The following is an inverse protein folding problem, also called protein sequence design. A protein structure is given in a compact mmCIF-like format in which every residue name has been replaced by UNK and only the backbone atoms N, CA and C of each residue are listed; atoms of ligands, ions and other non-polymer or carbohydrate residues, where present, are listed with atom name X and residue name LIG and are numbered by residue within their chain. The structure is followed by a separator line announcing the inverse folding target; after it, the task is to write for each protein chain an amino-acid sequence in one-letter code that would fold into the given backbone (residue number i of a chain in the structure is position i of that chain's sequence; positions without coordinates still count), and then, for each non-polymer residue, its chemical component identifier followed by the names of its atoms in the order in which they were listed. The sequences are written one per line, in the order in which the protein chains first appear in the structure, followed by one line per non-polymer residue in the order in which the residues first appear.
data_IF_960024870870
#
_entry.id   IF_960024870870
#
_cell.length_a   1.000
_cell.length_b   1.000
_cell.length_c   1.000
_cell.angle_alpha   90.00
_cell.angle_beta   90.00
_cell.angle_gamma   90.00
#
_symmetry.space_group_name_H-M   'P 1'
#
loop_
_entity.id
_entity.type
_entity.pdbx_description
1 polymer ?
#
# COMPACT_ATOMS: atom_id res chain seq x y z
N UNK A 1 35.30 8.94 -70.84
CA UNK A 1 35.85 8.91 -69.51
C UNK A 1 35.12 10.17 -68.88
N UNK A 2 34.29 11.40 -68.84
CA UNK A 2 33.53 12.23 -67.55
C UNK A 2 32.43 11.84 -67.51
N UNK A 3 31.62 11.07 -68.21
CA UNK A 3 30.25 10.47 -68.20
C UNK A 3 30.41 8.93 -66.99
N UNK A 4 31.30 8.62 -66.68
CA UNK A 4 31.42 7.37 -65.72
C UNK A 4 32.00 8.31 -64.57
N UNK A 5 32.81 9.10 -64.38
CA UNK A 5 33.18 9.53 -62.80
C UNK A 5 31.83 10.55 -62.34
N UNK A 6 30.75 10.50 -63.29
CA UNK A 6 29.87 10.85 -62.72
C UNK A 6 28.82 10.31 -62.12
N UNK A 7 28.60 9.60 -62.37
CA UNK A 7 27.55 8.03 -62.20
C UNK A 7 28.08 7.70 -60.58
N UNK A 8 29.88 6.82 -60.84
CA UNK A 8 30.61 6.32 -59.35
C UNK A 8 30.64 6.95 -57.90
N UNK A 9 30.79 8.70 -58.37
CA UNK A 9 30.46 10.13 -57.64
C UNK A 9 28.60 10.07 -56.71
N UNK A 10 27.73 9.61 -57.66
CA UNK A 10 26.32 9.73 -57.13
C UNK A 10 25.72 8.82 -56.48
N UNK A 11 26.51 6.90 -56.57
CA UNK A 11 26.36 6.09 -55.95
C UNK A 11 27.10 5.96 -54.56
N UNK A 12 28.64 6.62 -54.44
CA UNK A 12 28.75 6.64 -53.49
C UNK A 12 28.39 7.42 -52.41
N UNK A 13 28.01 9.06 -52.77
CA UNK A 13 26.78 9.58 -51.83
C UNK A 13 25.50 9.03 -51.40
N UNK A 14 24.93 8.20 -52.28
CA UNK A 14 23.52 7.55 -52.11
C UNK A 14 23.96 6.50 -50.92
N UNK A 15 24.97 6.02 -51.14
CA UNK A 15 25.67 4.79 -49.95
C UNK A 15 25.92 5.30 -48.37
N UNK A 16 26.64 6.65 -48.66
CA UNK A 16 26.77 6.97 -47.46
C UNK A 16 25.10 7.66 -46.67
N UNK A 17 24.86 8.41 -47.57
CA UNK A 17 23.25 8.51 -46.93
C UNK A 17 22.29 7.34 -46.43
N UNK A 18 22.32 6.03 -46.80
CA UNK A 18 21.81 5.08 -46.21
C UNK A 18 22.15 4.71 -45.28
N UNK A 19 23.87 4.65 -45.14
CA UNK A 19 24.92 4.11 -43.82
C UNK A 19 24.11 5.46 -42.98
N UNK A 20 24.11 6.66 -43.38
CA UNK A 20 23.98 7.64 -41.88
C UNK A 20 22.57 7.28 -41.37
N UNK A 21 21.78 7.07 -42.41
CA UNK A 21 20.30 6.88 -41.81
C UNK A 21 20.28 5.69 -40.99
N UNK A 22 20.56 4.32 -41.30
CA UNK A 22 20.53 3.38 -40.28
C UNK A 22 21.47 3.29 -39.22
N UNK A 23 22.37 4.24 -38.89
CA UNK A 23 23.10 4.42 -37.77
C UNK A 23 22.51 5.69 -36.80
N UNK A 24 21.42 6.19 -37.41
CA UNK A 24 20.25 6.87 -36.53
C UNK A 24 19.24 6.52 -35.92
N UNK A 25 18.62 5.21 -36.58
CA UNK A 25 17.73 4.48 -36.07
C UNK A 25 17.90 3.36 -35.03
N UNK A 26 18.67 3.40 -33.95
CA UNK A 26 18.86 2.68 -33.04
C UNK A 26 17.27 3.39 -32.02
N UNK A 27 16.46 2.63 -32.15
CA UNK A 27 15.25 3.38 -31.08
C UNK A 27 15.76 2.49 -30.02
N UNK A 28 15.95 3.91 -29.41
CA UNK A 28 16.17 3.54 -27.60
C UNK A 28 15.04 2.62 -27.37
N UNK A 29 15.42 0.90 -27.45
CA UNK A 29 14.20 0.05 -26.76
C UNK A 29 13.41 0.98 -25.83
N UNK A 30 12.62 1.61 -25.33
CA UNK A 30 11.79 2.01 -24.34
C UNK A 30 11.96 1.18 -23.19
N UNK A 31 12.46 1.05 -22.13
CA UNK A 31 12.70 0.41 -21.36
C UNK A 31 11.27 0.41 -20.53
N UNK A 32 10.78 -0.72 -20.41
CA UNK A 32 9.62 -1.24 -19.80
C UNK A 32 9.75 -1.93 -18.33
N UNK A 33 9.38 -1.52 -17.28
CA UNK A 33 9.37 -2.22 -15.68
C UNK A 33 7.84 -2.93 -15.85
N UNK A 34 7.54 -4.16 -15.21
CA UNK A 34 6.23 -4.52 -15.00
C UNK A 34 6.05 -4.28 -13.60
N UNK A 35 5.21 -3.87 -13.47
CA UNK A 35 4.66 -3.59 -11.82
C UNK A 35 3.39 -4.48 -11.36
N UNK A 36 3.33 -5.27 -10.24
CA UNK A 36 2.06 -6.01 -9.40
C UNK A 36 1.98 -5.25 -8.77
N UNK A 37 0.84 -4.68 -8.38
CA UNK A 37 0.02 -3.78 -7.33
C UNK A 37 -0.89 -4.57 -6.80
N UNK A 38 -2.05 -4.11 -5.74
CA UNK A 38 -3.31 -4.49 -5.54
C UNK A 38 -3.93 -3.47 -5.91
N UNK A 39 -5.05 -3.89 -5.91
CA UNK A 39 -6.47 -3.00 -6.60
C UNK A 39 -6.47 -1.76 -6.51
N UNK A 40 -6.56 -1.48 -5.09
CA UNK A 40 -6.55 -0.11 -4.65
C UNK A 40 -5.64 0.91 -4.84
N UNK A 41 -4.30 0.29 -5.21
CA UNK A 41 -2.93 1.18 -5.61
C UNK A 41 -3.44 1.59 -7.25
N UNK A 42 -4.11 0.51 -7.69
CA UNK A 42 -4.36 0.85 -9.06
C UNK A 42 -5.51 1.72 -9.85
N UNK A 43 -6.51 1.59 -8.80
CA UNK A 43 -7.59 1.82 -8.97
C UNK A 43 -8.06 3.71 -9.05
N UNK A 44 -9.20 4.16 -10.03
CA UNK A 44 -8.88 5.31 -10.08
C UNK A 44 -9.22 6.69 -9.02
N UNK A 45 -9.08 6.00 -7.81
CA UNK A 45 -8.82 6.85 -6.39
C UNK A 45 -7.69 6.42 -5.57
N UNK A 46 -6.21 5.17 -6.47
CA UNK A 46 -5.40 5.14 -6.09
C UNK A 46 -4.09 5.74 -6.46
N UNK A 47 -3.18 5.78 -6.02
CA UNK A 47 -2.17 6.39 -5.77
C UNK A 47 -1.56 6.10 -7.33
N UNK A 48 -1.27 4.96 -8.09
CA UNK A 48 -0.74 5.02 -9.31
C UNK A 48 -0.99 6.38 -10.49
N UNK A 49 -2.05 6.49 -10.39
CA UNK A 49 -2.55 7.56 -11.09
C UNK A 49 -2.12 9.40 -11.48
N UNK A 50 -1.09 9.34 -10.21
CA UNK A 50 -0.46 10.05 -10.14
C UNK A 50 1.18 9.74 -10.64
N UNK A 51 1.45 8.62 -9.21
CA UNK A 51 2.96 8.16 -9.38
C UNK A 51 3.53 7.52 -10.38
N UNK A 52 2.56 7.07 -11.47
CA UNK A 52 3.14 6.58 -12.71
C UNK A 52 3.71 7.40 -13.73
N UNK A 53 2.83 8.30 -14.33
CA UNK A 53 2.66 8.91 -14.85
C UNK A 53 4.29 10.17 -14.65
N UNK A 54 4.19 10.06 -13.37
CA UNK A 54 5.46 11.28 -12.94
C UNK A 54 6.48 10.58 -12.93
N UNK A 55 7.22 8.82 -12.19
CA UNK A 55 8.04 8.62 -12.84
C UNK A 55 8.66 8.38 -14.36
N UNK A 56 7.39 8.28 -14.84
CA UNK A 56 7.68 7.68 -16.38
C UNK A 56 8.46 9.19 -17.20
N UNK A 57 7.94 10.39 -16.34
CA UNK A 57 8.26 11.54 -16.96
C UNK A 57 9.67 12.21 -16.35
N UNK A 58 10.06 11.40 -15.62
CA UNK A 58 11.16 11.13 -14.77
C UNK A 58 12.20 10.94 -15.64
N UNK A 59 11.89 9.65 -15.88
CA UNK A 59 13.09 8.75 -15.86
C UNK A 59 12.85 8.44 -17.40
N UNK A 60 11.95 8.28 -18.59
CA UNK A 60 11.60 7.68 -19.51
C UNK A 60 11.53 6.33 -19.68
N UNK A 61 11.75 5.26 -18.39
CA UNK A 61 11.06 4.21 -18.10
C UNK A 61 9.53 4.01 -18.20
N UNK A 62 8.86 2.99 -19.21
CA UNK A 62 7.20 2.98 -19.17
C UNK A 62 7.21 2.02 -18.68
N UNK A 63 5.67 1.65 -17.73
CA UNK A 63 5.48 1.60 -16.59
C UNK A 63 3.97 0.05 -17.28
N UNK A 64 4.47 -0.71 -17.20
CA UNK A 64 3.14 -1.49 -17.16
C UNK A 64 2.84 -2.13 -15.79
N UNK A 65 1.81 -1.39 -15.31
CA UNK A 65 1.00 -1.92 -13.86
C UNK A 65 -0.17 -2.78 -13.94
N UNK A 66 0.23 -3.66 -13.36
CA UNK A 66 -1.09 -4.51 -13.50
C UNK A 66 -1.58 -4.81 -11.62
N UNK A 67 -2.73 -4.84 -12.23
CA UNK A 67 -3.54 -4.83 -10.86
C UNK A 67 -3.94 -6.54 -10.54
N UNK A 68 -3.38 -7.10 -9.55
CA UNK A 68 -3.43 -8.46 -9.11
C UNK A 68 -4.56 -8.68 -8.03
N UNK A 69 -5.31 -8.10 -7.74
CA UNK A 69 -6.02 -8.75 -6.60
C UNK A 69 -5.86 -7.74 -5.22
N UNK A 70 -5.85 -8.30 -4.18
CA UNK A 70 -5.24 -8.09 -2.91
C UNK A 70 -3.98 -8.31 -2.86
N UNK A 71 -3.17 -7.94 -2.29
CA UNK A 71 -1.48 -8.13 -1.99
C UNK A 71 -1.39 -9.13 -1.88
N UNK A 72 -2.17 -10.24 -1.31
CA UNK A 72 -1.96 -11.62 -0.76
C UNK A 72 -1.89 -12.22 -2.39
N UNK A 73 -2.59 -11.88 -3.45
CA UNK A 73 -3.06 -12.37 -4.38
C UNK A 73 -1.79 -12.14 -5.19
N UNK A 74 -1.61 -11.00 -5.48
CA UNK A 74 -0.15 -10.60 -5.78
C UNK A 74 1.12 -11.24 -5.79
N UNK A 75 1.12 -11.59 -4.57
CA UNK A 75 2.22 -12.94 -4.54
C UNK A 75 2.18 -13.70 -4.58
N UNK A 76 0.53 -14.89 -4.74
CA UNK A 76 0.28 -15.70 -5.20
C UNK A 76 0.76 -15.70 -6.51
N UNK A 77 0.10 -14.54 -8.07
CA UNK A 77 0.33 -14.37 -9.23
C UNK A 77 1.64 -14.98 -9.70
N UNK A 78 2.61 -14.41 -9.01
CA UNK A 78 4.00 -14.21 -9.16
C UNK A 78 4.82 -15.75 -8.66
N UNK A 79 4.26 -15.81 -7.79
CA UNK A 79 4.52 -17.67 -7.46
C UNK A 79 3.96 -18.76 -8.40
N UNK A 80 2.91 -18.83 -9.03
CA UNK A 80 2.04 -19.72 -9.69
C UNK A 80 3.11 -19.27 -11.32
N UNK A 81 3.53 -18.15 -11.28
CA UNK A 81 3.85 -17.78 -12.89
C UNK A 81 5.28 -18.40 -12.78
N UNK A 82 6.16 -18.45 -11.67
CA UNK A 82 7.34 -18.84 -11.56
C UNK A 82 8.16 -18.13 -12.26
N UNK A 83 9.06 -18.65 -13.17
CA UNK A 83 9.95 -18.71 -13.63
C UNK A 83 9.55 -18.03 -14.92
N UNK A 84 8.34 -18.38 -15.20
CA UNK A 84 8.12 -17.31 -16.45
C UNK A 84 7.37 -15.89 -16.10
N UNK A 85 7.28 -15.43 -14.95
CA UNK A 85 6.73 -14.45 -14.22
C UNK A 85 6.98 -12.79 -15.32
N UNK A 86 6.16 -12.11 -15.30
CA UNK A 86 6.53 -10.50 -15.99
C UNK A 86 6.96 -9.87 -14.80
N UNK A 87 6.79 -10.17 -13.68
CA UNK A 87 6.55 -9.18 -12.68
C UNK A 87 8.36 -8.84 -12.11
N UNK A 88 8.46 -7.58 -12.68
CA UNK A 88 9.66 -7.29 -12.26
C UNK A 88 10.23 -6.18 -10.44
N UNK A 89 8.44 -5.40 -10.48
CA UNK A 89 8.37 -4.99 -8.78
C UNK A 89 7.16 -5.36 -8.34
N UNK A 90 7.14 -5.79 -6.95
CA UNK A 90 5.48 -6.15 -6.76
C UNK A 90 5.63 -4.91 -5.41
N UNK A 91 4.50 -4.32 -5.27
CA UNK A 91 4.32 -3.15 -4.76
C UNK A 91 2.95 -3.25 -4.04
N UNK A 92 2.63 -2.82 -2.41
CA UNK A 92 1.48 -3.36 -0.93
C UNK A 92 2.35 -4.33 -0.49
N UNK A 93 3.12 -4.84 -0.56
CA UNK A 93 3.19 -6.27 0.35
C UNK A 93 3.77 -5.72 1.82
N UNK A 94 2.47 -5.54 2.65
CA UNK A 94 2.99 -5.36 4.25
C UNK A 94 3.13 -6.17 4.83
N UNK A 95 3.63 -5.49 6.11
CA UNK A 95 4.91 -6.25 6.97
C UNK A 95 4.35 -7.62 7.82
N UNK A 96 2.81 -7.38 7.73
CA UNK A 96 2.13 -8.66 8.26
C UNK A 96 1.99 -10.00 7.51
N UNK A 97 2.06 -9.98 6.21
CA UNK A 97 2.35 -11.28 5.06
C UNK A 97 4.03 -11.08 4.62
N UNK A 98 4.73 -10.56 4.85
CA UNK A 98 6.50 -10.17 4.73
C UNK A 98 6.61 -11.56 3.88
N UNK A 99 6.59 -12.40 4.62
CA UNK A 99 7.00 -13.65 5.47
C UNK A 99 6.61 -14.76 3.84
N UNK A 100 5.34 -14.35 3.36
CA UNK A 100 5.23 -14.90 2.16
C UNK A 100 5.79 -14.69 0.73
N UNK A 101 6.62 -13.37 1.24
CA UNK A 101 7.16 -13.37 -0.16
C UNK A 101 8.68 -13.03 -0.61
N UNK A 102 9.14 -13.01 0.63
CA UNK A 102 10.67 -13.11 1.09
C UNK A 102 11.43 -14.12 0.16
N UNK A 103 11.11 -15.16 -0.35
CA UNK A 103 11.64 -16.40 -1.34
C UNK A 103 11.84 -15.68 -2.67
N UNK A 104 10.79 -14.63 -2.69
CA UNK A 104 10.70 -14.04 -4.59
C UNK A 104 11.56 -12.74 -4.97
N UNK A 105 11.60 -12.61 -3.86
CA UNK A 105 12.74 -10.73 -3.73
C UNK A 105 13.49 -10.80 -4.19
N UNK A 106 14.90 -10.01 -4.33
CA UNK A 106 16.17 -9.84 -3.87
C UNK A 106 16.49 -8.38 -3.49
N UNK A 107 17.14 -8.67 -2.31
CA UNK A 107 17.69 -7.68 -1.63
C UNK A 107 18.22 -6.26 -2.67
N UNK A 108 17.79 -5.41 -2.09
CA UNK A 108 18.26 -3.73 -2.72
C UNK A 108 18.82 -2.80 -1.16
N UNK A 109 19.60 -2.72 -1.61
CA UNK A 109 19.99 -1.41 -0.69
C UNK A 109 20.15 -0.22 -1.30
N UNK A 110 19.22 0.54 -1.27
CA UNK A 110 18.63 2.05 -1.96
C UNK A 110 19.80 3.16 -1.21
N UNK A 111 19.88 4.31 -1.84
CA UNK A 111 20.54 5.30 -1.09
C UNK A 111 19.81 5.75 -0.16
N UNK A 112 18.24 6.01 -0.26
CA UNK A 112 17.26 6.63 0.33
C UNK A 112 17.25 5.86 1.39
N UNK A 113 17.83 4.73 2.27
CA UNK A 113 17.39 4.11 3.23
C UNK A 113 17.55 4.88 4.31
N UNK A 114 18.47 5.95 4.61
CA UNK A 114 18.52 6.39 5.79
C UNK A 114 17.28 7.15 6.15
N UNK A 115 16.44 7.74 5.28
CA UNK A 115 15.70 8.41 5.11
C UNK A 115 14.49 8.02 5.88
N UNK A 116 13.83 6.44 5.75
CA UNK A 116 13.14 5.94 6.53
C UNK A 116 13.70 6.01 7.76
N UNK A 117 12.38 5.64 8.87
CA UNK A 117 12.62 5.81 10.23
C UNK A 117 13.18 4.23 10.50
N UNK A 118 14.16 4.11 11.26
CA UNK A 118 14.58 2.52 11.49
C UNK A 118 13.52 1.65 12.26
N UNK A 119 12.86 1.88 12.71
CA UNK A 119 11.27 1.60 13.42
C UNK A 119 10.49 0.45 12.14
N UNK A 120 11.04 1.31 11.18
CA UNK A 120 9.78 1.21 10.01
C UNK A 120 10.26 0.05 9.15
N UNK A 121 11.58 -0.03 9.24
CA UNK A 121 12.24 -0.95 8.45
C UNK A 121 12.52 -2.64 9.06
N UNK A 122 11.45 -3.34 8.58
CA UNK A 122 11.12 -4.57 9.35
C UNK A 122 11.68 -5.75 8.27
N UNK A 123 11.96 -5.51 7.25
CA UNK A 123 12.89 -6.22 6.74
C UNK A 123 14.45 -6.14 6.68
N UNK A 124 14.90 -6.38 7.76
CA UNK A 124 16.59 -6.60 7.74
C UNK A 124 17.72 -6.56 6.36
N UNK A 125 17.24 -7.28 5.32
CA UNK A 125 17.70 -8.00 4.33
C UNK A 125 17.37 -6.89 3.12
N UNK A 126 16.68 -5.94 3.62
CA UNK A 126 15.76 -5.21 2.50
C UNK A 126 15.72 -6.02 1.48
N UNK A 127 14.72 -6.47 1.47
CA UNK A 127 14.07 -7.45 0.18
C UNK A 127 13.15 -6.48 -0.20
N UNK A 128 12.17 -6.18 1.19
CA UNK A 128 10.85 -5.45 1.05
C UNK A 128 11.31 -3.96 1.99
N UNK A 129 11.21 -2.62 0.69
CA UNK A 129 11.61 -1.41 0.90
C UNK A 129 10.33 -0.59 1.84
N UNK A 130 10.29 -0.31 2.34
CA UNK A 130 8.91 0.55 3.38
C UNK A 130 8.49 1.48 2.40
N UNK A 131 7.74 2.04 1.80
CA UNK A 131 6.79 3.48 0.99
C UNK A 131 6.07 4.13 1.90
N UNK A 132 5.32 3.65 2.50
CA UNK A 132 4.09 4.42 3.44
C UNK A 132 3.91 3.39 4.70
N UNK A 133 3.08 4.02 5.85
CA UNK A 133 3.40 3.41 6.90
C UNK A 133 1.28 3.92 7.53
N UNK A 134 0.69 3.18 8.19
CA UNK A 134 -0.31 3.80 8.79
C UNK A 134 -0.67 3.22 10.35
N UNK A 135 -1.65 3.74 10.77
CA UNK A 135 -1.68 3.61 12.47
C UNK A 135 -3.51 3.13 12.19
N UNK A 136 -4.30 1.88 12.22
CA UNK A 136 -5.38 1.52 12.30
C UNK A 136 -6.15 2.38 13.51
N UNK A 137 -7.25 2.49 13.44
CA UNK A 137 -8.07 3.24 14.18
C UNK A 137 -9.66 3.02 14.32
N UNK A 138 -10.24 3.07 15.13
CA UNK A 138 -11.53 3.44 14.78
C UNK A 138 -12.05 4.87 13.93
N UNK A 139 -13.06 4.89 13.01
CA UNK A 139 -13.36 6.50 12.64
C UNK A 139 -14.73 6.61 12.97
N UNK A 140 -15.39 7.55 13.52
CA UNK A 140 -16.63 8.10 13.60
C UNK A 140 -16.98 9.07 13.00
N UNK A 141 -18.30 9.18 12.98
CA UNK A 141 -19.29 9.85 12.79
C UNK A 141 -19.45 11.54 13.95
N UNK A 142 -19.12 12.35 13.59
CA UNK A 142 -19.08 13.04 15.02
C UNK A 142 -20.71 13.83 15.18
N UNK A 143 -21.46 13.82 13.72
CA UNK A 143 -22.59 14.10 13.76
C UNK A 143 -23.67 13.47 13.97
N UNK A 144 -23.21 12.35 14.27
CA UNK A 144 -24.05 11.17 14.59
C UNK A 144 -25.21 10.59 16.15
N UNK A 145 -24.70 11.85 16.98
CA UNK A 145 -25.12 12.08 18.24
C UNK A 145 -24.93 11.03 19.04
N UNK A 146 -23.83 10.27 18.75
CA UNK A 146 -23.58 9.11 19.65
C UNK A 146 -22.00 9.98 20.91
N UNK A 147 -22.35 9.33 21.63
CA UNK A 147 -20.37 9.34 22.42
C UNK A 147 -19.56 8.82 21.99
N UNK A 148 -18.21 9.22 21.23
CA UNK A 148 -17.28 8.53 20.63
C UNK A 148 -16.78 7.91 22.75
N UNK A 149 -16.60 5.85 21.88
CA UNK A 149 -16.04 5.33 22.55
C UNK A 149 -14.63 5.56 22.82
N UNK A 150 -14.05 5.54 24.40
CA UNK A 150 -12.84 5.57 24.93
C UNK A 150 -11.70 4.22 24.90
N UNK A 151 -12.30 3.59 24.02
CA UNK A 151 -10.95 2.21 24.04
C UNK A 151 -11.84 1.22 23.37
N UNK A 152 -11.22 0.11 22.92
CA UNK A 152 -11.35 -1.10 22.24
C UNK A 152 -12.37 -1.81 23.49
N UNK A 153 -12.50 -1.77 24.88
CA UNK A 153 -13.44 -2.10 25.65
C UNK A 153 -15.14 -1.25 25.80
N UNK A 154 -14.76 -0.27 25.45
CA UNK A 154 -16.21 0.33 25.25
C UNK A 154 -16.72 0.22 24.33
N UNK A 155 -16.46 -0.04 23.35
CA UNK A 155 -17.16 -0.86 21.80
C UNK A 155 -17.72 -1.28 22.56
N UNK A 156 -17.63 -2.44 23.22
CA UNK A 156 -18.61 -3.58 23.57
C UNK A 156 -19.86 -3.78 24.39
N UNK A 157 -20.04 -2.29 25.11
CA UNK A 157 -21.31 -1.53 25.63
C UNK A 157 -22.25 -1.48 25.04
N UNK A 158 -23.15 -1.84 25.64
CA UNK A 158 -24.71 -2.08 25.13
C UNK A 158 -25.38 -0.61 24.01
N UNK A 159 -24.71 0.74 24.61
CA UNK A 159 -24.93 2.23 23.71
C UNK A 159 -24.11 2.45 22.09
N UNK A 160 -23.11 0.69 21.63
CA UNK A 160 -22.68 0.96 20.69
C UNK A 160 -22.94 -0.30 19.90
N UNK A 161 -24.20 -1.42 20.74
CA UNK A 161 -24.44 -2.22 19.75
C UNK A 161 -24.99 -1.74 17.99
N UNK A 162 -25.45 -2.22 17.20
CA UNK A 162 -25.29 -2.10 15.86
C UNK A 162 -25.02 -0.52 15.55
N UNK A 163 -23.85 -0.31 15.84
CA UNK A 163 -23.17 1.37 15.49
C UNK A 163 -22.09 0.88 15.07
N UNK A 164 -21.40 -0.37 14.96
CA UNK A 164 -20.10 -0.24 14.76
C UNK A 164 -19.70 -1.49 13.19
N UNK A 165 -19.49 -1.12 12.57
CA UNK A 165 -18.81 -2.10 11.23
C UNK A 165 -17.50 -2.26 11.59
N UNK A 166 -17.22 -3.55 11.58
CA UNK A 166 -16.19 -4.40 11.70
C UNK A 166 -15.86 -4.60 10.08
N UNK A 167 -14.40 -5.18 10.33
CA UNK A 167 -14.25 -5.91 8.42
C UNK A 167 -13.41 -7.49 9.28
N UNK A 168 -13.85 -8.53 7.79
CA UNK A 168 -13.25 -9.88 7.91
C UNK A 168 -11.98 -9.64 7.92
N UNK A 169 -10.88 -10.56 9.14
CA UNK A 169 -9.80 -10.61 8.87
C UNK A 169 -8.86 -11.52 8.75
N UNK A 170 -10.06 -12.45 7.64
CA UNK A 170 -9.23 -13.32 6.73
C UNK A 170 -8.95 -12.81 5.03
N UNK A 171 -10.09 -12.13 4.77
CA UNK A 171 -10.40 -11.13 4.23
C UNK A 171 -9.45 -10.00 3.75
N UNK A 172 -9.36 -9.16 4.81
CA UNK A 172 -8.86 -7.92 4.11
C UNK A 172 -7.20 -7.53 5.55
N UNK A 173 -6.75 -6.58 4.98
CA UNK A 173 -5.52 -6.26 5.99
C UNK A 173 -5.96 -5.15 6.75
N UNK A 174 -7.06 -4.74 6.65
CA UNK A 174 -7.88 -3.86 7.96
C UNK A 174 -8.81 -4.70 9.03
N UNK A 175 -9.06 -5.71 8.49
CA UNK A 175 -9.40 -6.35 9.55
C UNK A 175 -8.39 -7.56 10.07
N UNK A 176 -7.35 -7.73 9.41
CA UNK A 176 -6.16 -8.67 10.27
C UNK A 176 -5.25 -7.63 11.08
N UNK A 177 -5.54 -5.82 10.67
CA UNK A 177 -4.81 -5.11 11.96
C UNK A 177 -5.64 -4.88 12.69
N UNK A 178 -7.16 -4.64 12.76
CA UNK A 178 -8.15 -4.71 13.79
C UNK A 178 -7.81 -5.86 15.21
N UNK A 179 -7.36 -7.41 14.04
CA UNK A 179 -7.20 -8.75 14.82
C UNK A 179 -5.89 -8.52 15.78
N UNK A 180 -4.44 -8.00 14.95
CA UNK A 180 -3.51 -8.02 15.97
C UNK A 180 -3.55 -6.75 16.93
N UNK A 181 -4.29 -5.47 17.25
CA UNK A 181 -4.48 -4.15 17.32
C UNK A 181 -5.24 -5.04 18.98
N UNK A 182 -6.86 -5.91 19.14
CA UNK A 182 -7.11 -6.60 19.76
C UNK A 182 -6.04 -7.29 20.83
N UNK A 183 -5.40 -8.22 19.69
CA UNK A 183 -4.59 -8.80 20.25
C UNK A 183 -3.56 -8.07 21.34
N UNK A 184 -2.80 -7.59 21.20
CA UNK A 184 -1.59 -6.45 21.65
C UNK A 184 -2.17 -5.77 22.76
N UNK A 185 -3.45 -5.01 22.54
CA UNK A 185 -3.97 -3.97 23.16
C UNK A 185 -4.30 -5.21 24.73
N UNK A 186 -5.39 -6.00 24.39
CA UNK A 186 -6.33 -7.20 25.51
C UNK A 186 -5.39 -8.07 25.91
N UNK A 187 -4.75 -8.50 25.34
CA UNK A 187 -3.86 -9.75 25.57
C UNK A 187 -5.07 -10.96 25.91
N UNK A 188 -5.16 -11.69 27.02
CA UNK A 188 -6.18 -12.56 26.71
C UNK A 188 -7.13 -12.26 26.68
N UNK A 189 -7.92 -11.30 27.03
CA UNK A 189 -9.14 -11.01 26.68
C UNK A 189 -9.70 -10.74 24.80
N UNK A 190 -8.39 -10.55 24.70
CA UNK A 190 -9.36 -10.50 22.73
C UNK A 190 -10.07 -11.63 21.97
N UNK A 191 -10.32 -12.48 22.55
CA UNK A 191 -11.09 -13.57 22.00
C UNK A 191 -12.79 -13.09 22.80
N UNK A 192 -12.65 -12.71 24.20
CA UNK A 192 -14.30 -12.53 24.48
C UNK A 192 -14.56 -11.08 24.03
N UNK A 193 -13.61 -10.36 23.22
CA UNK A 193 -13.78 -9.25 22.65
C UNK A 193 -14.49 -9.40 21.24
N UNK A 194 -13.71 -10.24 20.72
CA UNK A 194 -14.06 -10.46 19.06
C UNK A 194 -15.63 -11.19 19.13
N UNK A 195 -16.30 -12.50 20.38
CA UNK A 195 -17.29 -13.08 20.57
C UNK A 195 -18.41 -12.06 20.94
N UNK A 196 -17.80 -11.00 21.77
CA UNK A 196 -18.90 -9.61 21.84
C UNK A 196 -19.29 -8.91 21.04
N UNK A 197 -18.04 -8.89 19.76
CA UNK A 197 -18.23 -7.79 18.90
C UNK A 197 -19.16 -8.32 18.09
N UNK A 198 -18.82 -9.55 17.15
CA UNK A 198 -19.47 -10.28 16.48
C UNK A 198 -20.88 -10.34 16.34
N UNK A 199 -21.67 -10.39 17.51
CA UNK A 199 -22.63 -10.30 18.19
C UNK A 199 -23.33 -8.96 18.45
N UNK A 200 -22.62 -7.80 18.61
CA UNK A 200 -23.10 -6.42 18.62
C UNK A 200 -23.07 -5.48 17.54
N UNK A 201 -21.76 -5.98 16.68
CA UNK A 201 -21.53 -4.71 15.59
C UNK A 201 -22.35 -5.03 14.20
N UNK A 202 -22.60 -4.24 14.28
CA UNK A 202 -23.51 -4.05 12.71
C UNK A 202 -23.46 -5.13 11.58
N UNK A 203 -21.92 -5.44 11.17
CA UNK A 203 -21.50 -6.35 10.46
C UNK A 203 -20.53 -6.32 10.19
N UNK A 204 -19.66 -7.64 9.83
CA UNK A 204 -18.26 -7.69 9.35
C UNK A 204 -18.46 -7.60 7.59
N UNK A 205 -17.48 -6.34 7.52
CA UNK A 205 -17.69 -6.31 6.01
C UNK A 205 -16.13 -7.39 5.76
N UNK A 206 -16.49 -7.83 3.83
CA UNK A 206 -15.68 -8.21 3.69
C UNK A 206 -13.93 -7.57 3.69
N UNK A 207 -14.01 -6.37 3.34
CA UNK A 207 -13.58 -5.48 2.81
C UNK A 207 -12.76 -4.02 3.33
N UNK A 208 -12.13 -3.21 3.33
CA UNK A 208 -12.09 -1.76 3.72
C UNK A 208 -12.96 -1.18 2.57
N UNK A 209 -13.38 -1.69 1.64
CA UNK A 209 -13.96 -0.20 0.59
C UNK A 209 -15.60 -0.82 1.06
N UNK A 210 -16.35 -2.00 0.99
CA UNK A 210 -17.34 -2.09 1.50
C UNK A 210 -17.73 -1.68 2.76
N UNK A 211 -16.74 -1.93 3.61
CA UNK A 211 -17.07 -1.41 5.44
C UNK A 211 -17.05 -0.06 5.53
N UNK A 212 -16.20 1.00 4.35
CA UNK A 212 -15.94 2.16 4.71
C UNK A 212 -17.41 3.01 4.13
N UNK A 213 -17.70 2.15 3.11
CA UNK A 213 -18.81 2.48 1.99
C UNK A 213 -20.42 2.60 2.91
N UNK A 214 -20.62 1.67 3.40
CA UNK A 214 -21.49 1.61 4.80
C UNK A 214 -21.85 2.48 5.89
N UNK A 215 -20.06 2.93 6.42
CA UNK A 215 -20.09 3.91 7.29
C UNK A 215 -20.40 5.57 6.41
N UNK A 216 -19.77 5.86 5.31
CA UNK A 216 -20.30 6.65 4.72
C UNK A 216 -21.74 7.19 3.92
N UNK A 217 -22.33 6.07 3.85
CA UNK A 217 -23.53 6.16 3.92
C UNK A 217 -24.39 5.99 4.79
N UNK A 218 -23.66 5.90 6.22
CA UNK A 218 -24.44 6.43 7.46
C UNK A 218 -25.49 5.11 8.50
N UNK A 219 -24.60 4.16 7.20
CA UNK A 219 -25.63 2.76 7.76
C UNK A 219 -24.78 2.52 9.37
N UNK A 220 -23.73 2.73 9.78
CA UNK A 220 -23.38 2.79 11.41
C UNK A 220 -22.53 4.39 11.73
N UNK A 221 -22.57 4.57 12.34
CA UNK A 221 -21.63 5.61 13.09
C UNK A 221 -20.12 5.42 13.26
N UNK A 222 -19.44 4.34 12.87
CA UNK A 222 -18.10 3.73 13.90
C UNK A 222 -17.71 2.81 12.49
N UNK A 223 -16.62 2.61 12.06
CA UNK A 223 -16.44 1.75 11.41
C UNK A 223 -14.82 1.60 11.47
N UNK A 224 -14.48 0.87 11.16
CA UNK A 224 -12.88 0.69 11.63
C UNK A 224 -11.84 0.71 10.55
N UNK A 225 -10.88 1.88 10.42
CA UNK A 225 -10.46 2.53 9.33
C UNK A 225 -8.60 2.61 9.80
N UNK A 226 -8.20 3.61 9.64
CA UNK A 226 -6.72 4.05 9.80
C UNK A 226 -6.64 5.67 10.62
N UNK A 227 -5.68 6.03 11.12
CA UNK A 227 -5.60 7.76 12.18
C UNK A 227 -6.12 8.69 10.59
N UNK A 228 -5.39 8.28 9.66
CA UNK A 228 -5.32 9.23 8.46
C UNK A 228 -6.65 9.09 7.72
N UNK A 229 -7.24 8.40 7.81
CA UNK A 229 -8.72 8.17 7.41
C UNK A 229 -9.71 9.41 7.45
N UNK A 230 -9.33 10.72 8.43
CA UNK A 230 -10.34 12.01 8.18
C UNK A 230 -9.63 12.74 6.78
N UNK A 231 -8.25 12.66 6.69
CA UNK A 231 -7.89 13.34 5.50
C UNK A 231 -8.16 13.58 4.72
N UNK A 232 -8.89 12.10 4.00
CA UNK A 232 -9.56 12.54 2.79
C UNK A 232 -10.84 13.17 2.75
N UNK A 233 -11.64 12.97 3.95
CA UNK A 233 -12.57 13.82 3.97
C UNK A 233 -11.98 15.71 4.06
N UNK A 234 -11.50 15.82 4.80
CA UNK A 234 -10.63 17.04 4.96
C UNK A 234 -10.04 17.77 3.58
N UNK A 235 -9.44 16.94 2.77
CA UNK A 235 -9.15 17.00 1.27
C UNK A 235 -9.88 17.54 0.46
N UNK A 236 -10.84 16.66 0.38
CA UNK A 236 -11.33 16.27 -0.87
C UNK A 236 -13.29 16.77 -0.73
N UNK A 237 -13.62 16.70 0.42
CA UNK A 237 -15.08 16.91 1.05
C UNK A 237 -15.46 18.00 1.56
N UNK A 238 -14.19 18.92 1.80
CA UNK A 238 -14.02 20.02 2.85
C UNK A 238 -14.88 19.75 4.22
N UNK A 239 -14.64 18.82 4.85
CA UNK A 239 -15.38 18.43 6.32
C UNK A 239 -14.34 18.12 7.26
N UNK A 240 -14.56 18.01 8.26
CA UNK A 240 -13.93 17.89 9.80
C UNK A 240 -15.29 16.49 10.59
N UNK A 241 -16.76 15.71 9.92
CA UNK A 241 -16.96 15.40 10.62
C UNK A 241 -16.73 14.05 10.83
N UNK A 242 -15.56 13.63 10.30
CA UNK A 242 -15.39 11.82 10.51
C UNK A 242 -13.96 12.19 11.14
N UNK A 243 -13.84 11.72 12.24
CA UNK A 243 -12.68 11.53 13.11
C UNK A 243 -11.98 10.36 13.86
N UNK A 244 -10.93 9.90 13.66
CA UNK A 244 -10.20 9.24 13.99
C UNK A 244 -9.70 9.13 15.48
N UNK A 245 -10.30 8.34 16.16
CA UNK A 245 -10.18 7.88 17.69
C UNK A 245 -8.97 7.30 17.70
N UNK A 246 -8.48 8.34 18.88
CA UNK A 246 -6.74 7.80 19.70
C UNK A 246 -7.84 6.32 20.77
N UNK A 247 -6.95 5.54 21.37
CA UNK A 247 -6.98 5.03 22.43
C UNK A 247 -5.85 4.93 22.81
N UNK A 248 -5.64 5.11 24.62
CA UNK A 248 -5.04 4.85 25.47
C UNK A 248 -3.85 3.33 25.67
N UNK A 249 -4.60 2.18 25.12
CA UNK A 249 -3.93 1.06 24.82
C UNK A 249 -3.44 0.96 24.17
N UNK A 250 -3.01 1.94 23.34
CA UNK A 250 -2.31 1.84 21.91
C UNK A 250 -2.86 1.18 20.60
N UNK A 251 -1.88 1.37 19.22
CA UNK A 251 -2.59 1.00 18.15
C UNK A 251 -1.81 0.01 17.21
N UNK A 252 -2.69 -0.44 16.28
CA UNK A 252 -1.35 -1.58 15.68
C UNK A 252 -0.96 -0.21 14.23
N UNK A 253 0.05 -0.61 14.07
CA UNK A 253 0.50 0.17 12.36
C UNK A 253 0.57 -1.23 11.48
N UNK A 254 0.65 -1.14 10.06
CA UNK A 254 0.73 -1.17 9.02
C UNK A 254 2.10 -0.49 8.30
N UNK A 255 2.78 -1.47 7.63
CA UNK A 255 4.20 -0.67 6.76
C UNK A 255 3.62 -1.41 5.81
N UNK A 256 3.77 -0.73 4.75
CA UNK A 256 3.32 -1.24 3.08
C UNK A 256 4.93 -0.99 2.23
N UNK A 257 5.32 -2.19 1.42
CA UNK A 257 6.79 -2.28 0.84
C UNK A 257 6.48 -2.63 -0.19
N UNK A 258 7.85 -2.06 -1.32
CA UNK A 258 7.81 -2.80 -2.04
C UNK A 258 9.35 -3.43 -2.63
N UNK A 259 9.43 -4.30 -3.30
CA UNK A 259 10.52 -5.36 -3.68
C UNK A 259 10.41 -5.59 -4.63
N UNK A 260 11.77 -6.00 -5.16
CA UNK A 260 11.94 -6.32 -6.78
C UNK A 260 12.07 -7.63 -6.68
N UNK A 261 11.45 -8.86 -7.85
CA UNK A 261 11.65 -9.65 -8.18
C UNK A 261 12.62 -10.68 -8.51
N UNK A 262 13.26 -12.08 -7.67
CA UNK A 262 14.40 -12.67 -8.56
C UNK A 262 14.35 -12.45 -10.14
N UNK A 263 15.44 -12.55 -10.33
CA UNK A 263 15.31 -13.44 -11.58
C UNK A 263 15.10 -11.71 -13.11
N UNK A 264 14.96 -10.74 -12.59
CA UNK A 264 14.65 -9.67 -13.21
C UNK A 264 15.19 -9.11 -13.88
N UNK A 265 15.36 -9.02 -15.33
CA UNK A 265 16.14 -8.40 -16.48
C UNK A 265 16.19 -7.11 -16.56
N UNK A 266 15.22 -6.36 -15.38
CA UNK A 266 14.97 -5.01 -15.62
C UNK A 266 15.38 -4.17 -14.01
N UNK A 267 16.57 -4.57 -13.96
CA UNK A 267 17.04 -4.67 -12.04
C UNK A 267 17.35 -3.15 -12.04
N UNK A 268 18.30 -2.74 -12.65
CA UNK A 268 18.16 -1.19 -12.80
C UNK A 268 17.03 -0.35 -12.60
N UNK A 269 15.90 -0.43 -13.68
CA UNK A 269 14.95 0.10 -13.34
C UNK A 269 13.64 -0.27 -12.44
N UNK A 270 14.03 -1.43 -12.13
CA UNK A 270 13.51 -1.57 -10.64
C UNK A 270 13.79 -1.06 -9.28
N UNK A 271 15.20 -0.76 -9.21
CA UNK A 271 16.09 -0.36 -8.55
C UNK A 271 15.63 1.60 -8.22
N UNK A 272 15.56 2.11 -9.49
CA UNK A 272 14.98 3.54 -9.96
C UNK A 272 13.26 3.49 -9.27
N UNK A 273 12.57 2.69 -9.50
CA UNK A 273 11.43 3.13 -9.60
C UNK A 273 11.22 3.03 -7.63
N UNK A 274 12.03 1.81 -7.19
CA UNK A 274 11.95 1.79 -5.98
C UNK A 274 12.30 3.40 -5.37
N UNK A 275 13.54 3.53 -5.38
CA UNK A 275 13.79 4.77 -5.41
C UNK A 275 12.91 6.20 -5.26
N UNK A 276 12.46 6.37 -6.65
CA UNK A 276 11.27 6.81 -6.55
C UNK A 276 10.33 7.03 -5.76
N UNK A 277 10.03 5.79 -5.26
CA UNK A 277 8.89 5.86 -4.30
C UNK A 277 9.26 6.10 -3.20
N UNK A 278 10.79 6.19 -2.77
CA UNK A 278 11.00 6.70 -1.20
C UNK A 278 11.73 8.79 -1.27
N UNK A 279 11.68 8.70 -3.07
CA UNK A 279 11.61 10.32 -2.72
C UNK A 279 10.30 11.25 -3.30
N UNK A 280 10.38 11.35 -4.92
CA UNK A 280 9.42 12.43 -5.79
C UNK A 280 8.02 11.87 -5.49
N UNK A 281 7.78 10.72 -5.22
CA UNK A 281 6.36 9.96 -5.05
C UNK A 281 6.22 10.03 -3.76
N UNK A 282 6.61 10.21 -2.68
CA UNK A 282 6.44 10.28 -1.54
C UNK A 282 5.09 11.39 -0.24
N UNK A 283 5.20 12.75 -1.68
CA UNK A 283 4.17 13.40 -1.10
C UNK A 283 2.75 12.77 -2.28
N UNK A 284 2.80 12.53 -3.02
CA UNK A 284 1.59 12.08 -3.84
C UNK A 284 1.05 10.78 -2.98
N UNK A 285 2.01 9.92 -2.63
CA UNK A 285 1.62 8.87 -1.56
C UNK A 285 0.93 9.24 -0.43
N UNK A 286 1.08 10.50 -0.08
CA UNK A 286 0.77 10.93 1.13
C UNK A 286 -0.57 11.45 0.92
N UNK A 287 -1.04 12.11 -0.34
CA UNK A 287 -2.27 13.09 -0.81
C UNK A 287 -3.30 12.05 -1.31
N UNK A 288 -2.64 10.77 -1.83
CA UNK A 288 -3.77 9.50 -2.37
C UNK A 288 -4.06 8.58 -1.70
N UNK A 289 -3.02 8.47 -0.91
CA UNK A 289 -3.04 6.67 -0.45
C UNK A 289 -3.63 7.22 1.15
N UNK A 290 -3.74 8.67 1.50
CA UNK A 290 -4.03 9.06 3.06
C UNK A 290 -3.13 8.25 3.92
N UNK A 291 -1.68 7.88 3.96
CA UNK A 291 -0.77 7.65 4.69
C UNK A 291 0.34 8.44 5.22
N UNK A 292 0.99 7.64 6.16
CA UNK A 292 1.93 8.43 6.02
C UNK A 292 3.13 8.15 5.21
N UNK A 293 4.20 9.24 4.72
CA UNK A 293 5.50 8.98 4.47
C UNK A 293 6.08 8.15 5.08
N UNK A 294 7.23 7.18 4.21
CA UNK A 294 8.06 6.71 5.25
C UNK A 294 9.14 7.50 5.92
N UNK A 295 9.61 8.48 4.59
CA UNK A 295 10.93 9.82 4.55
C UNK A 295 10.52 10.77 5.72
N UNK A 296 10.87 10.85 6.37
CA UNK A 296 11.03 12.02 7.72
C UNK A 296 11.00 13.01 7.22
N UNK A 297 12.02 13.48 6.13
CA UNK A 297 12.26 14.99 5.36
C UNK A 297 10.95 15.52 5.06
N UNK A 298 10.00 14.81 4.23
CA UNK A 298 9.08 14.54 3.73
C UNK A 298 7.71 16.54 4.94
N UNK A 299 7.32 17.00 4.15
CA UNK A 299 6.55 18.09 4.57
C UNK A 299 5.00 17.63 4.14
N UNK A 300 4.63 17.37 5.39
CA UNK A 300 3.12 16.92 5.27
C UNK A 300 2.61 17.79 4.86
N UNK A 301 1.07 17.71 4.15
CA UNK A 301 0.14 18.76 3.89
C UNK A 301 -0.81 19.23 5.04
N UNK A 302 -1.53 20.33 5.12
CA UNK A 302 -1.87 20.92 6.11
C UNK A 302 -3.73 19.72 6.72
N UNK A 303 -4.02 18.84 6.06
CA UNK A 303 -4.70 18.39 6.78
C UNK A 303 -4.34 17.40 7.16
N UNK A 304 -3.07 16.70 7.19
CA UNK A 304 -2.36 15.33 8.53
C UNK A 304 -2.95 16.13 9.76
N UNK A 305 -2.99 17.31 9.67
CA UNK A 305 -3.40 17.83 11.26
C UNK A 305 -4.55 17.24 11.75
N UNK A 306 -5.91 16.53 10.64
CA UNK A 306 -6.51 16.11 11.44
C UNK A 306 -6.38 14.36 11.70
N UNK A 307 -4.86 14.08 11.40
CA UNK A 307 -4.38 12.28 11.60
C UNK A 307 -4.45 12.23 13.13
N UNK A 308 -4.75 12.15 13.93
CA UNK A 308 -4.33 11.80 14.94
C UNK A 308 -3.09 10.77 15.11
N UNK A 309 -2.12 11.25 16.20
CA UNK A 309 -0.76 10.14 15.97
C UNK A 309 -0.34 9.59 17.48
N UNK A 310 -1.04 8.13 17.63
CA UNK A 310 -1.29 7.50 19.01
C UNK A 310 0.10 7.82 19.88
N UNK A 311 -0.07 7.40 20.66
CA UNK A 311 1.11 7.23 22.08
C UNK A 311 2.06 6.28 21.98
N UNK A 312 1.16 5.16 21.78
CA UNK A 312 1.65 3.94 21.56
C UNK A 312 1.34 3.11 20.20
N UNK A 313 2.33 2.38 19.47
CA UNK A 313 2.70 1.76 18.34
C UNK A 313 2.87 -0.10 18.63
N UNK A 314 1.80 -0.76 18.50
CA UNK A 314 2.55 -2.04 17.79
C UNK A 314 2.88 -2.63 16.59
N UNK A 315 3.51 -3.28 16.39
CA UNK A 315 3.78 -4.14 14.93
C UNK A 315 3.45 -5.70 15.63
N UNK A 316 2.90 -6.16 14.46
CA UNK A 316 2.55 -8.21 14.71
C UNK A 316 3.49 -8.22 13.60
N UNK A 317 4.78 -9.70 14.08
CA UNK A 317 5.25 -10.00 12.70
C UNK A 317 3.92 -10.93 11.94
N UNK A 318 4.28 -11.34 11.01
CA UNK A 318 3.91 -12.03 9.75
C UNK A 318 3.30 -13.43 10.60
N UNK A 319 4.43 -14.34 10.57
CA UNK A 319 3.90 -15.70 11.56
C UNK A 319 2.98 -15.50 12.31
N UNK A 320 2.59 -14.58 13.51
CA UNK A 320 1.77 -14.36 14.42
C UNK A 320 0.58 -14.00 13.78
N UNK A 321 0.44 -12.82 13.05
CA UNK A 321 -0.73 -13.02 12.20
C UNK A 321 -1.55 -13.55 11.78
N UNK A 322 -0.86 -15.00 11.08
CA UNK A 322 -1.33 -16.37 10.64
C UNK A 322 -1.80 -17.05 11.47
N UNK A 323 -1.28 -17.20 12.32
CA UNK A 323 -1.56 -17.90 13.66
C UNK A 323 -2.89 -17.17 14.56
N UNK A 324 -2.75 -15.98 14.78
CA UNK A 324 -4.09 -15.50 15.37
C UNK A 324 -5.55 -15.63 14.62
N UNK A 325 -5.07 -15.42 12.98
CA UNK A 325 -6.29 -15.40 12.26
C UNK A 325 -7.08 -16.92 11.97
N UNK A 326 -5.95 -17.98 12.19
CA UNK A 326 -6.66 -19.15 12.42
C UNK A 326 -7.14 -19.66 13.78
N UNK A 327 -6.81 -18.72 15.21
CA UNK A 327 -7.52 -18.79 16.38
C UNK A 327 -8.58 -18.13 15.82
N UNK A 328 -8.68 -17.05 15.46
CA UNK A 328 -10.19 -16.20 15.25
C UNK A 328 -11.28 -16.79 14.72
N UNK A 329 -10.79 -17.50 13.69
CA UNK A 329 -11.72 -18.47 12.47
C UNK A 329 -12.00 -19.58 13.93
N UNK A 330 -11.38 -20.40 14.26
CA UNK A 330 -12.39 -21.38 15.22
C UNK A 330 -12.82 -20.79 16.10
N UNK A 331 -12.73 -19.23 16.99
CA UNK A 331 -13.25 -18.93 17.88
C UNK A 331 -15.12 -18.34 17.15
N UNK A 332 -14.95 -17.64 16.20
CA UNK A 332 -15.74 -17.03 15.71
C UNK A 332 -16.77 -17.94 14.93
N UNK A 333 -15.96 -18.60 13.82
CA UNK A 333 -16.88 -18.81 12.72
C UNK A 333 -17.75 -20.01 13.33
N UNK A 334 -17.73 -20.73 14.70
CA UNK A 334 -18.78 -21.76 15.34
C UNK A 334 -19.83 -21.17 15.84
#
# INVERSE_FOLDING_TARGET
MKKVLSVCAVLVFALSCIFAQSISEKSEERKTLTVYAYDTFCGDWGVAGSVIPAFEKATGIKVNLVAAGASVEAINKVRLEGANTRCDVIVGVSDDIADKAYDLLEAYNSPYLETIDQSLRFDKENRLIPYDYGTFAFVYDSESGINPPQSLMALTMEEYRDKVILIDPRTSSVGAGLLMWTYNALGDGWKDWWKTMSANALTIASGWSAGYGLFTEGEAPIVISYTTSPIYHVMYENTTRYQALLFTDGHEATIEAAGIIKGTKHRSEAESFIDFLLTDAQIDLANANSMYPVNSTIELPEAYDYAPVPGKIFTTSADKTSELINQWTETIAK
#
